data_IF_982400623292
#
_entry.id   IF_982400623292
#
_cell.length_a   1.000
_cell.length_b   1.000
_cell.length_c   1.000
_cell.angle_alpha   90.00
_cell.angle_beta   90.00
_cell.angle_gamma   90.00
#
_symmetry.space_group_name_H-M   'P 1'
#
loop_
_entity.id
_entity.type
_entity.pdbx_description
1 polymer ?
#
# COMPACT_ATOMS: atom_id res chain seq x y z
N UNK A 1 6.35 9.48 -3.38
CA UNK A 1 6.66 8.44 -4.48
C UNK A 1 5.59 8.56 -5.05
N UNK A 2 5.14 7.90 -6.29
CA UNK A 2 4.09 7.75 -6.91
C UNK A 2 3.78 6.30 -7.87
N UNK A 3 2.47 6.31 -7.84
CA UNK A 3 1.74 5.10 -8.28
C UNK A 3 0.42 5.33 -8.88
N UNK A 4 0.34 5.11 -10.31
CA UNK A 4 -1.20 4.96 -10.84
C UNK A 4 -2.01 3.65 -10.06
N UNK A 5 -3.44 4.54 -9.98
CA UNK A 5 -4.33 3.83 -9.09
C UNK A 5 -5.58 3.05 -10.04
N UNK A 6 -5.72 2.02 -9.77
CA UNK A 6 -6.77 1.46 -10.13
C UNK A 6 -7.78 1.80 -10.34
N UNK A 7 -9.21 1.99 -11.43
CA UNK A 7 -10.62 2.69 -10.68
C UNK A 7 -11.26 1.93 -9.83
N UNK A 8 -11.07 0.36 -9.23
CA UNK A 8 -11.56 -0.37 -8.40
C UNK A 8 -10.52 0.15 -6.85
N UNK A 9 -9.40 0.89 -7.28
CA UNK A 9 -8.45 0.69 -5.63
C UNK A 9 -8.72 2.21 -5.30
N UNK A 10 -9.29 3.03 -6.04
CA UNK A 10 -9.94 4.68 -5.80
C UNK A 10 -11.37 4.37 -5.30
N UNK A 11 -11.95 3.51 -6.13
CA UNK A 11 -13.46 3.38 -5.28
C UNK A 11 -13.04 2.59 -3.80
N UNK A 12 -12.23 2.08 -3.47
CA UNK A 12 -12.23 1.21 -2.40
C UNK A 12 -11.41 2.06 -1.16
N UNK A 13 -10.60 3.18 -1.34
CA UNK A 13 -10.21 4.11 -0.45
C UNK A 13 -11.26 5.19 -0.21
N UNK A 14 -12.01 5.32 -1.72
CA UNK A 14 -12.73 6.36 -1.12
C UNK A 14 -13.99 5.86 -0.51
N UNK A 15 -14.46 4.85 -0.73
CA UNK A 15 -15.40 4.04 0.11
C UNK A 15 -14.90 3.14 1.58
N UNK A 16 -13.63 3.66 1.80
CA UNK A 16 -13.30 3.06 3.37
C UNK A 16 -13.05 1.66 3.44
N UNK A 17 -12.76 1.27 2.45
CA UNK A 17 -12.87 -0.44 2.86
C UNK A 17 -11.15 -0.89 2.41
N UNK A 18 -10.34 0.30 2.02
CA UNK A 18 -9.48 -0.03 1.90
C UNK A 18 -8.05 0.87 2.43
N UNK A 19 -7.00 0.64 2.89
CA UNK A 19 -6.11 1.73 3.39
C UNK A 19 -4.47 0.90 3.02
N UNK A 20 -4.19 0.08 1.76
CA UNK A 20 -3.17 -0.51 1.74
C UNK A 20 -2.60 -0.08 0.29
N UNK A 21 -1.65 -0.27 -0.42
CA UNK A 21 -0.93 -0.09 -1.21
C UNK A 21 0.50 -1.12 -1.37
N UNK A 22 0.39 -1.43 -3.17
CA UNK A 22 1.40 -2.25 -3.13
C UNK A 22 1.95 -1.60 -4.64
N UNK A 23 2.53 -2.62 -5.19
CA UNK A 23 3.09 -2.72 -6.47
C UNK A 23 3.63 -1.82 -7.03
N UNK A 24 4.09 -1.50 -8.33
CA UNK A 24 5.16 -0.95 -9.24
C UNK A 24 5.17 0.71 -8.92
N UNK A 25 5.80 1.41 -8.43
CA UNK A 25 5.76 2.67 -8.64
C UNK A 25 7.11 2.97 -8.80
N UNK A 26 7.16 5.03 -8.88
CA UNK A 26 8.41 5.64 -9.81
C UNK A 26 8.28 6.70 -8.34
N UNK A 27 9.46 7.60 -8.63
CA UNK A 27 10.18 8.80 -8.07
C UNK A 27 9.42 9.85 -8.61
N UNK A 28 8.12 10.64 -7.81
CA UNK A 28 7.52 11.29 -8.18
C UNK A 28 8.44 12.99 -9.14
N UNK A 29 9.73 13.10 -8.79
CA UNK A 29 9.95 14.04 -8.97
C UNK A 29 11.41 13.67 -10.25
N UNK A 30 11.02 12.14 -10.88
CA UNK A 30 12.00 11.71 -12.18
C UNK A 30 11.09 11.75 -12.93
N UNK A 31 9.44 11.80 -12.92
CA UNK A 31 8.37 11.34 -14.00
C UNK A 31 7.33 12.63 -14.18
N UNK A 32 8.41 14.07 -13.62
CA UNK A 32 7.11 15.10 -13.66
C UNK A 32 6.58 15.11 -14.85
N UNK A 33 7.33 14.66 -15.73
CA UNK A 33 6.90 15.64 -17.26
C UNK A 33 5.41 14.38 -18.16
N UNK A 34 5.47 13.58 -17.23
CA UNK A 34 4.34 12.14 -17.68
C UNK A 34 3.36 12.69 -17.29
N UNK A 35 2.36 13.86 -17.67
CA UNK A 35 1.46 14.07 -17.21
C UNK A 35 -0.12 13.85 -17.67
N UNK A 36 -0.13 12.88 -18.82
CA UNK A 36 -1.10 12.66 -19.56
C UNK A 36 -1.59 11.55 -19.54
N UNK A 37 -2.61 10.83 -19.32
CA UNK A 37 -3.28 9.69 -19.13
C UNK A 37 -2.32 8.22 -20.39
N UNK A 38 -1.95 9.19 -21.67
CA UNK A 38 -1.13 8.09 -22.54
C UNK A 38 0.52 8.19 -21.79
N UNK A 39 0.76 8.83 -21.14
CA UNK A 39 2.59 9.03 -20.58
C UNK A 39 2.58 7.75 -20.01
N UNK A 40 1.51 8.31 -18.69
CA UNK A 40 1.19 7.44 -17.33
C UNK A 40 0.78 5.84 -17.26
N UNK A 41 0.32 5.60 -18.57
CA UNK A 41 -0.03 4.35 -19.24
C UNK A 41 1.37 3.44 -19.46
N UNK A 42 1.90 4.62 -19.65
CA UNK A 42 2.91 4.00 -20.67
C UNK A 42 4.04 3.85 -19.50
N UNK A 43 4.36 4.35 -18.72
CA UNK A 43 5.23 5.13 -17.48
C UNK A 43 5.22 3.71 -16.72
N UNK A 44 3.24 3.54 -16.13
CA UNK A 44 3.53 2.60 -15.24
C UNK A 44 2.79 1.10 -15.62
N UNK A 45 3.09 0.93 -17.15
CA UNK A 45 3.12 -0.80 -17.82
C UNK A 45 1.33 -0.48 -17.48
N UNK A 46 0.65 0.35 -18.09
CA UNK A 46 -1.02 -0.10 -17.52
C UNK A 46 -1.38 -1.00 -18.37
N UNK A 47 -0.85 -1.46 -19.44
CA UNK A 47 -1.48 -2.84 -20.64
C UNK A 47 -0.98 -3.71 -20.37
N UNK A 48 -1.11 -4.24 -19.11
CA UNK A 48 -0.46 -5.86 -18.42
C UNK A 48 -2.10 -6.49 -18.81
N UNK A 49 -2.04 -7.74 -18.97
CA UNK A 49 -3.09 -9.06 -19.05
C UNK A 49 -4.48 -8.72 -18.13
N UNK A 50 -5.55 -7.78 -18.47
CA UNK A 50 -6.24 -8.04 -17.59
C UNK A 50 -6.75 -6.93 -16.91
N UNK A 51 -5.98 -5.73 -17.37
CA UNK A 51 -6.32 -4.07 -16.63
C UNK A 51 -7.08 -3.56 -17.51
N UNK A 52 -7.81 -3.13 -16.70
CA UNK A 52 -9.10 -1.85 -16.98
C UNK A 52 -8.90 -0.67 -17.85
N UNK A 53 -7.37 -0.38 -18.14
CA UNK A 53 -6.88 1.03 -18.61
C UNK A 53 -6.77 1.03 -20.20
N UNK A 54 -7.10 1.94 -20.63
CA UNK A 54 -6.62 2.10 -21.85
C UNK A 54 -5.67 3.67 -22.27
N UNK A 55 -4.75 3.21 -23.17
CA UNK A 55 -3.82 4.32 -23.11
C UNK A 55 -4.65 5.73 -23.53
N UNK A 56 -6.00 5.61 -24.58
CA UNK A 56 -6.98 7.26 -24.64
C UNK A 56 -7.88 7.16 -23.46
N UNK A 57 -7.47 6.63 -22.36
CA UNK A 57 -8.52 6.93 -20.90
C UNK A 57 -8.54 8.61 -20.73
N UNK A 58 -9.47 8.45 -20.13
CA UNK A 58 -10.03 9.93 -19.90
C UNK A 58 -9.30 10.66 -18.89
N UNK A 59 -8.99 9.85 -18.21
CA UNK A 59 -8.18 10.27 -16.77
C UNK A 59 -7.40 9.37 -16.31
N UNK A 60 -6.38 9.66 -15.79
CA UNK A 60 -5.55 8.09 -14.74
C UNK A 60 -5.37 9.16 -13.31
N UNK A 61 -6.11 8.04 -12.23
CA UNK A 61 -6.07 8.73 -11.02
C UNK A 61 -4.01 8.09 -10.48
N UNK A 62 -3.28 9.08 -9.89
CA UNK A 62 -2.01 8.75 -9.73
C UNK A 62 -2.60 8.98 -7.31
N UNK A 63 -2.07 8.15 -7.01
CA UNK A 63 -1.38 8.45 -5.67
C UNK A 63 -0.11 8.63 -5.56
N UNK A 64 -0.07 9.92 -5.26
CA UNK A 64 1.43 10.39 -4.29
C UNK A 64 1.60 10.39 -3.26
N UNK A 65 2.86 9.77 -3.01
CA UNK A 65 2.99 9.35 -0.93
C UNK A 65 4.40 9.78 -0.99
N UNK A 66 4.61 10.72 0.71
CA UNK A 66 6.02 11.12 1.14
C UNK A 66 6.48 9.30 1.34
N UNK A 67 7.81 9.56 1.35
CA UNK A 67 8.67 8.71 2.02
C UNK A 67 8.68 8.41 3.64
N UNK A 68 8.18 6.98 4.07
CA UNK A 68 8.61 7.27 5.44
C UNK A 68 9.29 5.77 5.86
N UNK A 69 9.38 5.97 6.78
CA UNK A 69 10.35 4.59 7.84
C UNK A 69 9.51 3.36 7.37
N UNK A 70 8.47 3.20 7.44
CA UNK A 70 7.81 1.81 7.33
C UNK A 70 7.29 1.44 6.11
N UNK A 71 7.56 1.85 4.31
CA UNK A 71 7.80 1.71 3.13
C UNK A 71 9.07 0.96 2.40
N UNK A 72 8.52 -0.10 2.34
CA UNK A 72 10.21 -1.01 1.72
C UNK A 72 9.70 -1.29 0.31
N UNK A 73 10.46 -0.42 -0.29
CA UNK A 73 10.53 -0.17 -1.82
C UNK A 73 11.97 -1.69 -2.12
N UNK A 74 11.74 -2.55 -3.32
CA UNK A 74 13.04 -3.34 -4.00
C UNK A 74 12.49 -2.73 -5.45
N UNK A 75 14.01 -3.72 -5.60
CA UNK A 75 14.31 -2.90 -7.37
C UNK A 75 13.25 -3.56 -8.14
N UNK A 76 12.67 -3.19 -9.21
CA UNK A 76 11.50 -4.09 -9.95
C UNK A 76 12.81 -4.62 -11.46
N UNK A 77 13.78 -5.47 -10.94
CA UNK A 77 14.38 -6.37 -11.66
C UNK A 77 13.84 -7.86 -12.16
N UNK A 78 13.97 -8.03 -13.09
CA UNK A 78 13.24 -9.59 -13.45
C UNK A 78 12.89 -9.73 -14.69
N UNK A 79 12.26 -10.31 -15.29
CA UNK A 79 11.54 -10.73 -16.40
C UNK A 79 10.16 -11.10 -16.73
N UNK A 80 10.10 -11.31 -18.16
CA UNK A 80 8.75 -11.69 -18.68
C UNK A 80 8.39 -13.00 -18.24
N UNK A 81 9.52 -13.81 -18.47
CA UNK A 81 9.55 -15.41 -18.06
C UNK A 81 10.65 -15.45 -17.42
N UNK A 82 11.21 -17.14 -16.90
CA UNK A 82 12.24 -17.01 -16.18
C UNK A 82 13.72 -17.18 -17.19
N UNK A 83 13.75 -17.03 -18.64
CA UNK A 83 14.63 -16.53 -19.26
C UNK A 83 15.45 -15.64 -19.30
N UNK A 84 14.10 -14.68 -19.58
CA UNK A 84 14.38 -12.95 -19.44
C UNK A 84 15.49 -12.70 -17.72
N UNK A 85 14.20 -13.13 -16.99
CA UNK A 85 14.46 -13.13 -15.56
C UNK A 85 16.39 -13.65 -15.18
N UNK A 86 16.79 -14.64 -15.77
CA UNK A 86 17.68 -15.61 -15.52
C UNK A 86 19.31 -13.80 -16.53
N UNK A 87 18.92 -13.42 -17.49
CA UNK A 87 19.63 -12.29 -17.99
C UNK A 87 19.72 -11.14 -16.85
N UNK A 88 18.87 -10.72 -16.02
CA UNK A 88 19.01 -9.67 -14.81
C UNK A 88 19.12 -9.86 -13.64
N UNK A 89 18.78 -11.43 -13.34
CA UNK A 89 19.33 -11.83 -11.82
C UNK A 89 17.86 -11.47 -11.04
N UNK A 90 17.33 -10.32 -11.63
CA UNK A 90 15.67 -10.21 -10.43
C UNK A 90 14.96 -10.82 -10.16
N UNK A 91 14.52 -11.16 -9.25
CA UNK A 91 13.57 -11.65 -8.56
C UNK A 91 12.02 -12.15 -9.20
N UNK A 92 12.20 -10.76 -10.02
CA UNK A 92 10.82 -10.71 -10.36
C UNK A 92 10.06 -11.56 -12.09
N UNK A 93 9.50 -12.34 -11.79
CA UNK A 93 8.38 -12.93 -13.17
C UNK A 93 7.37 -12.46 -13.38
N UNK A 94 6.93 -11.21 -14.74
CA UNK A 94 5.88 -11.04 -14.58
C UNK A 94 5.32 -10.89 -15.69
N UNK A 95 3.79 -9.79 -16.54
CA UNK A 95 3.56 -9.64 -17.49
C UNK A 95 4.36 -8.55 -18.26
N UNK A 96 3.99 -8.12 -19.25
CA UNK A 96 4.38 -7.02 -20.52
C UNK A 96 3.65 -6.18 -20.27
N UNK A 97 3.56 -4.95 -20.43
CA UNK A 97 4.10 -4.16 -20.34
C UNK A 97 6.03 -4.53 -19.50
N UNK A 98 6.04 -4.83 -18.33
CA UNK A 98 7.07 -5.06 -17.46
C UNK A 98 8.22 -6.01 -18.19
N UNK A 99 9.18 -5.41 -17.99
CA UNK A 99 10.31 -5.83 -18.93
C UNK A 99 11.55 -6.28 -18.19
N UNK A 100 11.39 -5.95 -16.56
CA UNK A 100 12.75 -6.40 -15.71
C UNK A 100 13.85 -5.64 -15.65
N UNK A 101 14.15 -4.78 -16.47
CA UNK A 101 15.02 -3.95 -16.51
C UNK A 101 15.76 -3.29 -15.49
N UNK A 102 14.36 -3.31 -14.24
CA UNK A 102 14.55 -2.05 -13.12
C UNK A 102 14.03 -0.62 -13.58
N UNK A 103 13.98 -0.36 -14.95
CA UNK A 103 13.78 0.84 -15.82
C UNK A 103 12.40 1.09 -16.15
N UNK A 104 11.46 1.88 -16.36
CA UNK A 104 10.17 2.12 -17.17
C UNK A 104 10.44 3.52 -18.16
N UNK A 105 9.76 3.46 -18.91
CA UNK A 105 9.78 4.40 -19.81
C UNK A 105 8.59 4.94 -20.58
N UNK A 106 8.24 6.42 -20.64
CA UNK A 106 7.48 6.90 -21.98
C UNK A 106 7.73 7.49 -22.64
N UNK A 107 6.92 8.62 -23.32
CA UNK A 107 7.28 9.44 -24.26
C UNK A 107 8.29 10.40 -24.26
N UNK A 108 8.22 10.49 -23.21
CA UNK A 108 9.17 11.72 -22.54
C UNK A 108 10.76 11.56 -21.91
N UNK A 109 10.99 9.86 -21.46
CA UNK A 109 11.49 9.68 -20.59
C UNK A 109 11.98 8.52 -20.43
N UNK A 110 13.04 8.07 -19.37
CA UNK A 110 13.09 6.49 -18.58
C UNK A 110 13.33 6.96 -17.17
N UNK A 111 13.17 5.98 -16.56
CA UNK A 111 13.23 6.20 -14.78
C UNK A 111 13.73 4.79 -14.20
N UNK A 112 14.20 5.14 -12.78
CA UNK A 112 13.91 3.68 -11.99
C UNK A 112 12.68 2.88 -11.58
N UNK A 113 12.41 1.87 -12.09
CA UNK A 113 11.36 1.45 -11.41
C UNK A 113 11.34 0.88 -10.46
N UNK A 114 10.57 0.74 -8.70
CA UNK A 114 10.94 -0.07 -8.11
C UNK A 114 9.40 -0.71 -7.75
N UNK A 115 9.65 -1.62 -7.40
CA UNK A 115 8.21 -1.90 -6.13
C UNK A 115 8.07 -2.00 -4.45
N UNK A 116 7.02 -1.76 -4.50
CA UNK A 116 6.55 -1.55 -2.92
C UNK A 116 5.97 -2.63 -2.27
N UNK A 117 6.38 -2.97 -1.32
CA UNK A 117 6.30 -4.15 -0.42
C UNK A 117 4.32 -3.37 0.63
N UNK A 118 3.61 -4.39 0.67
CA UNK A 118 2.13 -4.42 0.76
C UNK A 118 2.58 -3.30 2.64
N UNK A 119 2.01 -2.49 2.04
CA UNK A 119 2.14 -1.27 3.23
C UNK A 119 0.68 -0.52 3.57
N UNK A 120 0.35 -0.17 4.53
CA UNK A 120 -0.56 1.10 4.81
C UNK A 120 -0.21 2.38 3.95
N UNK A 121 -1.01 2.92 3.50
CA UNK A 121 -0.65 4.46 3.22
C UNK A 121 -0.79 4.90 3.94
N UNK A 122 0.21 6.27 3.38
CA UNK A 122 1.23 6.71 4.56
C UNK A 122 0.46 7.71 4.84
N UNK A 123 0.68 8.78 6.08
CA UNK A 123 -0.14 9.69 5.96
C UNK A 123 0.08 11.10 5.14
N UNK A 124 -0.55 12.23 4.84
CA UNK A 124 -0.12 13.11 4.26
C UNK A 124 -0.42 12.54 2.41
N UNK A 125 -0.04 11.41 2.16
CA UNK A 125 -0.97 10.04 0.88
C UNK A 125 -1.92 11.77 -0.05
N UNK A 126 -1.77 11.37 -1.25
CA UNK A 126 -3.12 12.40 -2.18
C UNK A 126 -3.12 11.00 -3.50
N UNK A 127 -4.36 11.62 -3.58
CA UNK A 127 -4.83 10.98 -4.99
C UNK A 127 -5.14 11.86 -5.82
N UNK A 128 -4.62 12.41 -7.07
CA UNK A 128 -4.48 13.04 -8.24
C UNK A 128 -4.95 12.55 -9.45
N UNK A 129 -5.67 13.35 -9.82
CA UNK A 129 -6.69 12.99 -11.20
C UNK A 129 -6.01 13.93 -12.31
N UNK A 130 -4.97 13.05 -12.93
CA UNK A 130 -4.47 13.59 -14.19
C UNK A 130 -5.72 13.48 -15.71
N UNK A 131 -5.87 14.66 -16.60
CA UNK A 131 -6.70 14.49 -18.04
C UNK A 131 -5.73 14.45 -18.93
N UNK A 132 -6.56 14.53 -19.62
CA UNK A 132 -5.59 14.39 -21.91
C UNK A 132 -5.28 15.66 -21.89
N UNK A 133 -5.62 16.73 -20.89
CA UNK A 133 -5.00 18.12 -21.45
C UNK A 133 -3.62 17.94 -20.23
N UNK A 134 -3.16 16.75 -19.75
CA UNK A 134 -1.85 17.22 -18.73
C UNK A 134 -2.17 17.82 -17.53
N UNK A 135 -3.58 18.23 -17.22
CA UNK A 135 -3.96 19.10 -15.92
C UNK A 135 -4.14 18.02 -14.81
N UNK A 136 -3.74 18.19 -13.83
CA UNK A 136 -4.19 17.38 -12.42
C UNK A 136 -4.96 18.17 -11.77
N UNK A 137 -6.04 17.63 -11.43
CA UNK A 137 -6.49 17.59 -9.75
C UNK A 137 -6.25 17.10 -8.61
N UNK A 138 -6.72 17.85 -7.05
CA UNK A 138 -6.63 16.89 -6.10
C UNK A 138 -8.25 16.22 -6.09
N UNK A 139 -8.23 14.77 -5.75
CA UNK A 139 -9.28 13.94 -5.53
C UNK A 139 -9.69 13.78 -3.79
N UNK A 140 -8.56 13.45 -3.15
CA UNK A 140 -8.39 12.84 -2.00
C UNK A 140 -7.09 12.94 -0.64
N UNK A 141 -6.82 13.56 -0.03
CA UNK A 141 -5.80 13.11 0.81
C UNK A 141 -6.23 12.02 2.12
N UNK A 142 -5.23 11.33 2.21
CA UNK A 142 -5.57 10.10 3.77
C UNK A 142 -4.79 11.17 4.74
N UNK A 143 -5.33 11.48 5.72
CA UNK A 143 -5.04 12.36 6.75
C UNK A 143 -4.32 11.81 8.00
N UNK A 144 -4.62 10.62 8.49
CA UNK A 144 -3.72 9.99 9.52
C UNK A 144 -4.73 8.51 9.64
N UNK A 145 -3.85 7.76 10.21
CA UNK A 145 -4.63 6.21 10.33
C UNK A 145 -6.33 6.61 11.35
N UNK A 146 -6.10 7.40 12.35
CA UNK A 146 -7.54 7.72 12.84
C UNK A 146 -8.55 8.21 12.34
N UNK A 147 -8.15 8.82 11.16
CA UNK A 147 -9.43 9.94 10.13
C UNK A 147 -9.56 8.96 8.94
N UNK A 148 -8.51 8.59 8.20
CA UNK A 148 -8.77 7.70 7.07
C UNK A 148 -8.47 9.19 5.64
N UNK A 149 -9.55 8.49 4.50
CA UNK A 149 -9.31 9.39 3.24
C UNK A 149 -10.45 10.66 3.43
N UNK A 150 -9.96 12.07 3.06
CA UNK A 150 -10.95 13.00 3.55
C UNK A 150 -11.04 13.39 1.37
N UNK A 151 -12.19 13.89 0.93
CA UNK A 151 -12.34 14.90 -0.22
C UNK A 151 -12.75 16.42 -0.17
N UNK A 152 -12.78 17.11 -0.63
CA UNK A 152 -13.33 18.07 -0.94
C UNK A 152 -14.00 18.63 -2.49
N UNK A 153 -13.85 17.44 -2.96
CA UNK A 153 -14.73 17.11 -4.93
C UNK A 153 -15.64 16.25 -4.78
N UNK A 154 -15.29 14.97 -4.11
CA UNK A 154 -15.83 13.67 -3.86
C UNK A 154 -16.71 13.13 -2.80
N UNK A 155 -17.56 12.37 -2.69
CA UNK A 155 -17.80 12.02 -1.80
C UNK A 155 -16.95 10.99 -1.15
N UNK A 156 -16.55 11.01 -0.11
CA UNK A 156 -15.52 9.82 0.84
C UNK A 156 -16.53 9.13 2.30
N UNK A 157 -17.07 8.31 1.78
CA UNK A 157 -17.48 7.26 2.81
C UNK A 157 -16.23 6.95 4.58
N UNK A 158 -16.70 7.18 5.62
CA UNK A 158 -15.72 7.19 6.35
C UNK A 158 -15.52 5.67 6.88
N UNK A 159 -14.40 5.43 6.96
CA UNK A 159 -13.68 3.98 6.94
C UNK A 159 -14.39 3.62 8.57
N UNK A 160 -14.26 2.12 8.53
CA UNK A 160 -15.11 1.81 9.78
C UNK A 160 -14.29 1.82 10.99
N UNK A 161 -14.77 1.47 11.84
CA UNK A 161 -14.11 1.99 13.66
C UNK A 161 -12.97 0.46 13.26
N UNK A 162 -12.88 -0.86 12.40
CA UNK A 162 -12.40 -1.56 12.33
C UNK A 162 -10.43 -1.34 12.24
N UNK A 163 -9.59 -1.09 12.44
CA UNK A 163 -8.12 -1.06 11.92
C UNK A 163 -7.35 -2.54 11.95
N UNK A 164 -7.34 -2.61 10.99
CA UNK A 164 -6.35 -3.91 11.13
C UNK A 164 -4.27 -3.42 11.76
N UNK A 165 -3.94 -4.29 12.48
CA UNK A 165 -2.75 -4.22 12.93
C UNK A 165 -1.56 -4.72 11.81
N UNK A 166 -2.28 -5.54 10.65
CA UNK A 166 -1.48 -6.40 9.89
C UNK A 166 -0.16 -5.31 9.14
N UNK A 167 -0.51 -4.14 9.06
CA UNK A 167 0.17 -3.36 8.42
C UNK A 167 0.12 -1.75 8.82
N UNK A 168 1.33 -0.21 9.12
CA UNK A 168 1.48 0.40 9.71
C UNK A 168 1.96 0.16 10.82
N UNK A 169 2.43 1.65 11.84
CA UNK A 169 2.75 1.76 12.52
C UNK A 169 1.59 1.16 14.06
N UNK A 170 2.51 0.73 14.73
CA UNK A 170 1.79 0.48 16.33
C UNK A 170 2.40 1.08 16.97
N UNK A 171 1.89 1.41 18.61
CA UNK A 171 2.70 1.51 19.63
C UNK A 171 2.50 1.76 21.21
N UNK A 172 2.72 1.04 21.84
CA UNK A 172 2.21 1.09 23.71
C UNK A 172 2.00 2.65 23.98
N UNK A 173 0.79 3.00 24.45
CA UNK A 173 0.48 4.22 25.31
C UNK A 173 -0.16 3.26 26.23
N UNK A 174 0.61 4.02 27.88
CA UNK A 174 -0.19 3.76 29.14
C UNK A 174 -0.50 2.30 28.98
N UNK A 175 -0.20 1.35 28.31
CA UNK A 175 -0.23 -0.19 28.60
C UNK A 175 -1.33 -1.16 27.79
N UNK A 176 -1.16 -0.10 26.59
CA UNK A 176 -2.42 -0.46 25.43
C UNK A 176 -1.45 -0.24 24.10
N UNK A 177 -1.96 -1.32 23.32
CA UNK A 177 -1.41 -1.09 21.51
C UNK A 177 -2.31 -0.50 21.11
N UNK A 178 -1.89 1.04 20.38
CA UNK A 178 -2.54 1.75 19.03
C UNK A 178 -2.10 0.96 18.07
N UNK A 179 -3.03 1.70 16.69
CA UNK A 179 -2.44 2.07 15.49
C UNK A 179 -2.07 3.32 15.25
N UNK A 180 -0.87 3.35 14.64
CA UNK A 180 -0.15 5.12 14.84
C UNK A 180 0.14 5.45 13.29
N UNK A 181 0.65 7.12 13.28
CA UNK A 181 0.89 7.65 12.36
C UNK A 181 2.57 8.37 13.11
N UNK A 182 3.25 8.47 12.13
CA UNK A 182 4.37 9.78 13.05
C UNK A 182 4.18 10.97 11.78
N UNK A 183 3.77 11.92 12.62
CA UNK A 183 4.02 13.30 12.32
C UNK A 183 5.72 14.11 12.22
N UNK A 184 5.56 14.78 11.32
CA UNK A 184 6.92 15.28 10.84
C UNK A 184 7.45 16.00 12.17
N UNK A 185 6.49 16.96 12.76
CA UNK A 185 6.82 17.78 13.83
C UNK A 185 7.38 16.46 15.34
N UNK A 186 7.18 15.48 15.03
CA UNK A 186 7.82 13.90 15.77
C UNK A 186 6.42 13.66 17.26
N UNK A 187 5.19 14.31 16.93
CA UNK A 187 4.29 14.04 17.45
C UNK A 187 3.65 12.68 17.08
N UNK A 188 2.87 12.06 17.63
CA UNK A 188 2.49 10.90 17.36
C UNK A 188 0.81 10.60 17.19
N UNK A 189 -0.04 10.29 16.27
CA UNK A 189 -1.31 10.29 16.31
C UNK A 189 -1.66 8.34 16.42
N UNK A 190 -2.54 8.50 17.48
CA UNK A 190 -3.07 7.50 18.11
C UNK A 190 -4.60 7.12 17.55
N UNK A 191 -4.44 6.19 16.69
CA UNK A 191 -5.93 5.41 16.66
C UNK A 191 -6.50 4.37 17.23
N UNK A 192 -8.25 4.73 17.94
CA UNK A 192 -8.60 3.42 18.55
C UNK A 192 -9.86 3.46 17.73
N UNK A 193 -10.59 2.03 18.00
CA UNK A 193 -11.41 1.68 17.98
C UNK A 193 -12.61 1.99 18.70
N UNK A 194 -12.42 1.67 19.66
CA UNK A 194 -13.30 2.66 20.86
C UNK A 194 -12.51 3.22 22.07
N UNK A 195 -13.61 3.72 22.43
CA UNK A 195 -13.04 5.60 23.56
C UNK A 195 -11.79 4.54 24.14
N UNK A 196 -11.06 5.52 24.12
CA UNK A 196 -9.52 5.44 25.07
C UNK A 196 -9.14 5.99 26.18
N UNK A 197 -10.74 6.93 26.59
CA UNK A 197 -10.02 7.75 27.60
C UNK A 197 -9.62 9.91 27.45
N UNK A 198 -9.54 10.08 28.31
CA UNK A 198 -9.27 11.68 28.35
C UNK A 198 -8.49 12.07 27.20
N UNK A 199 -8.39 12.84 26.40
CA UNK A 199 -7.44 13.39 24.82
C UNK A 199 -8.00 13.08 24.08
N UNK A 200 -8.49 11.64 23.67
CA UNK A 200 -8.87 10.92 22.76
C UNK A 200 -10.44 11.92 22.06
N UNK A 201 -10.70 12.08 20.92
CA UNK A 201 -11.62 12.22 20.40
C UNK A 201 -12.06 11.73 19.54
N UNK A 202 -13.34 11.77 19.20
CA UNK A 202 -14.11 10.81 17.27
C UNK A 202 -14.22 11.36 16.46
N UNK A 203 -13.43 10.80 15.56
CA UNK A 203 -13.25 11.67 14.26
C UNK A 203 -15.26 10.90 13.59
N UNK A 204 -14.95 11.66 12.36
CA UNK A 204 -16.35 11.09 11.03
C UNK A 204 -16.00 8.97 10.97
N UNK A 205 -14.97 8.49 10.97
CA UNK A 205 -14.55 7.67 10.82
C UNK A 205 -15.10 6.39 11.86
N UNK A 206 -16.13 6.94 13.03
CA UNK A 206 -15.96 6.28 14.10
C UNK A 206 -15.40 5.62 15.02
N UNK A 207 -13.66 6.00 14.54
CA UNK A 207 -12.65 5.99 15.56
C UNK A 207 -12.21 7.11 16.30
N UNK A 208 -11.07 6.75 17.46
CA UNK A 208 -11.20 7.59 18.43
C UNK A 208 -9.85 8.22 18.17
N UNK A 209 -9.37 9.75 17.76
CA UNK A 209 -7.93 9.98 17.79
C UNK A 209 -7.74 10.87 18.93
N UNK A 210 -6.04 10.07 19.22
CA UNK A 210 -5.42 11.63 20.05
C UNK A 210 -4.12 11.62 19.47
N UNK A 211 -3.33 13.04 19.87
CA UNK A 211 -2.31 13.18 19.28
C UNK A 211 -1.52 13.46 20.55
N UNK A 212 -0.54 13.14 20.77
CA UNK A 212 0.76 12.98 21.98
C UNK A 212 1.52 12.88 21.64
N UNK A 213 2.81 13.20 22.19
CA UNK A 213 4.63 13.77 21.94
C UNK A 213 5.22 12.38 22.31
N UNK A 214 5.96 12.09 21.31
CA UNK A 214 7.30 10.81 21.02
C UNK A 214 7.54 10.50 22.12
N UNK A 215 7.59 11.18 22.92
CA UNK A 215 8.50 10.83 24.86
C UNK A 215 6.59 9.96 25.28
N UNK A 216 5.57 10.03 25.09
CA UNK A 216 4.93 9.62 25.86
C UNK A 216 4.64 8.59 25.23
N UNK A 217 4.93 7.84 24.08
CA UNK A 217 4.65 6.60 23.91
C UNK A 217 6.04 5.83 23.94
N UNK A 218 5.11 4.04 23.44
CA UNK A 218 6.74 3.24 23.30
C UNK A 218 7.31 3.12 22.24
N UNK A 219 7.99 1.74 21.96
CA UNK A 219 8.79 1.28 21.05
C UNK A 219 7.15 2.02 19.63
N UNK A 220 7.91 2.13 18.74
CA UNK A 220 7.32 1.99 17.37
C UNK A 220 7.18 1.60 16.46
N UNK A 221 6.41 0.49 15.59
CA UNK A 221 7.15 -1.02 15.23
C UNK A 221 5.75 -0.89 13.93
N UNK A 222 5.97 -2.02 12.96
CA UNK A 222 4.82 -2.58 12.38
C UNK A 222 4.62 -3.97 12.63
N UNK A 223 3.94 -4.81 12.99
CA UNK A 223 3.97 -6.18 13.09
C UNK A 223 3.72 -6.58 11.56
N UNK A 224 4.98 -7.21 11.14
CA UNK A 224 4.49 -7.95 10.14
C UNK A 224 4.35 -9.45 10.24
N UNK A 225 3.24 -9.77 9.79
CA UNK A 225 3.00 -11.22 9.35
C UNK A 225 2.92 -11.77 8.48
N UNK A 226 3.80 -12.60 8.10
CA UNK A 226 4.46 -13.52 7.15
C UNK A 226 4.29 -15.01 7.66
N UNK A 227 3.76 -15.78 6.22
CA UNK A 227 4.03 -17.01 6.56
C UNK A 227 3.88 -17.92 4.94
N UNK A 228 2.76 -18.97 4.84
CA UNK A 228 3.03 -19.70 3.29
C UNK A 228 1.69 -19.82 3.22
N UNK A 229 1.33 -19.51 1.89
CA UNK A 229 -0.17 -20.62 1.47
C UNK A 229 -0.11 -20.99 0.03
N UNK A 230 -0.32 -22.67 0.41
CA UNK A 230 -0.45 -23.24 -1.02
C UNK A 230 1.06 -23.24 -1.64
N UNK A 231 1.94 -23.28 -0.62
CA UNK A 231 3.73 -23.70 -1.48
C UNK A 231 4.24 -22.34 -1.90
N UNK A 232 3.50 -21.04 -1.44
CA UNK A 232 3.94 -19.59 -1.98
C UNK A 232 4.06 -18.72 -0.32
N UNK A 233 5.61 -17.89 -0.25
CA UNK A 233 4.96 -16.84 0.45
C UNK A 233 4.71 -15.88 0.39
N UNK A 234 3.71 -15.48 1.77
CA UNK A 234 2.89 -14.53 1.47
C UNK A 234 3.28 -13.62 2.84
N UNK A 235 2.80 -12.28 2.77
CA UNK A 235 2.63 -11.66 3.81
C UNK A 235 0.86 -11.39 4.21
N UNK A 236 0.48 -11.53 5.27
CA UNK A 236 -1.39 -10.92 5.88
C UNK A 236 -1.25 -9.48 5.98
N UNK A 237 -2.32 -8.91 5.52
CA UNK A 237 -2.38 -7.47 5.55
C UNK A 237 -3.75 -6.95 5.99
N UNK A 238 -4.44 -7.94 6.42
CA UNK A 238 -5.63 -7.95 6.64
C UNK A 238 -6.36 -9.13 7.30
N UNK A 239 -7.16 -8.87 8.42
CA UNK A 239 -7.86 -10.17 8.74
C UNK A 239 -9.34 -9.49 9.53
N UNK A 240 -10.15 -10.39 9.40
CA UNK A 240 -11.94 -10.82 9.39
C UNK A 240 -11.92 -11.47 10.15
N UNK A 241 -13.02 -11.52 11.05
CA UNK A 241 -14.13 -12.79 11.35
C UNK A 241 -15.37 -12.97 10.90
N UNK A 242 -15.79 -13.62 10.09
CA UNK A 242 -17.16 -14.24 8.93
C UNK A 242 -18.42 -14.70 10.38
N UNK A 243 -19.17 -14.26 9.96
CA UNK A 243 -20.38 -14.65 10.77
C UNK A 243 -20.60 -16.25 11.48
N UNK A 244 -19.71 -17.21 10.86
CA UNK A 244 -19.31 -18.98 11.38
C UNK A 244 -18.36 -18.70 12.33
N UNK A 245 -17.80 -17.30 13.05
CA UNK A 245 -16.29 -17.38 13.89
C UNK A 245 -15.12 -17.53 13.16
N UNK A 246 -15.00 -18.12 11.95
CA UNK A 246 -14.09 -18.12 11.25
C UNK A 246 -13.03 -17.07 10.67
N UNK A 247 -11.80 -17.25 11.61
CA UNK A 247 -11.18 -16.20 11.34
C UNK A 247 -10.29 -16.06 9.43
N UNK A 248 -10.46 -15.38 8.77
CA UNK A 248 -10.06 -15.17 7.78
C UNK A 248 -8.77 -13.83 7.74
N UNK A 249 -7.64 -14.48 6.62
CA UNK A 249 -7.02 -13.64 6.55
C UNK A 249 -7.06 -13.04 4.82
N UNK A 250 -6.69 -11.80 4.48
CA UNK A 250 -5.83 -11.31 3.50
C UNK A 250 -4.75 -11.26 3.14
N UNK A 251 -4.28 -11.68 2.05
CA UNK A 251 -2.74 -12.07 2.23
C UNK A 251 -2.32 -11.41 0.68
N UNK A 252 -1.53 -10.71 0.75
CA UNK A 252 -0.45 -10.89 -0.86
C UNK A 252 0.77 -11.42 -0.85
N UNK A 253 1.10 -12.20 -2.50
CA UNK A 253 2.18 -12.95 -2.57
C UNK A 253 3.27 -11.89 -2.23
N UNK A 254 4.37 -12.38 -1.85
CA UNK A 254 5.61 -11.66 -1.55
C UNK A 254 6.66 -12.80 -2.44
N UNK A 255 6.82 -13.83 -3.34
CA UNK A 255 7.25 -14.42 -4.29
C UNK A 255 7.76 -13.68 -5.74
N UNK A 256 7.32 -12.84 -5.92
CA UNK A 256 7.38 -12.03 -7.27
C UNK A 256 7.07 -12.81 -8.70
N UNK A 257 6.96 -14.02 -8.79
CA UNK A 257 6.95 -14.88 -9.64
C UNK A 257 5.22 -14.96 -9.81
N UNK A 258 5.10 -14.79 -11.06
CA UNK A 258 3.40 -14.49 -11.23
C UNK A 258 2.76 -15.55 -11.74
N UNK A 259 3.74 -16.17 -12.29
CA UNK A 259 3.42 -18.27 -12.97
C UNK A 259 2.83 -18.86 -11.85
N UNK A 260 3.50 -19.07 -10.78
CA UNK A 260 3.26 -19.27 -9.53
C UNK A 260 1.77 -19.05 -9.15
N UNK A 261 1.69 -17.83 -8.53
CA UNK A 261 0.40 -17.23 -8.29
C UNK A 261 -1.13 -17.64 -9.81
N UNK A 262 -0.74 -17.30 -10.86
CA UNK A 262 -1.54 -17.30 -11.67
C UNK A 262 -1.39 -18.84 -11.82
N UNK A 263 -1.10 -19.82 -11.62
CA UNK A 263 -0.96 -20.95 -12.08
C UNK A 263 -1.88 -21.53 -10.84
N UNK A 264 -1.93 -21.11 -9.23
CA UNK A 264 -2.93 -21.14 -8.54
C UNK A 264 -4.53 -20.51 -8.38
N UNK A 265 -4.37 -19.72 -10.00
CA UNK A 265 -5.64 -18.88 -9.99
C UNK A 265 -5.52 -17.77 -8.96
N UNK A 266 -4.63 -17.33 -8.21
CA UNK A 266 -4.73 -16.24 -7.65
C UNK A 266 -5.36 -14.82 -8.15
N UNK A 267 -5.80 -14.15 -7.25
CA UNK A 267 -6.08 -12.48 -7.58
C UNK A 267 -5.58 -11.85 -8.30
N UNK A 268 -4.86 -11.22 -9.28
CA UNK A 268 -4.23 -10.22 -9.84
C UNK A 268 -5.08 -8.79 -9.42
N UNK A 269 -4.58 -8.34 -8.26
CA UNK A 269 -4.98 -6.81 -7.83
C UNK A 269 -4.18 -6.06 -8.02
N UNK A 270 -3.18 -5.70 -9.15
CA UNK A 270 -2.48 -4.87 -10.06
C UNK A 270 -1.32 -5.63 -10.69
N UNK A 271 -0.63 -5.07 -11.35
CA UNK A 271 0.45 -5.05 -12.10
C UNK A 271 1.45 -5.41 -11.06
N UNK A 272 2.22 -6.82 -10.89
CA UNK A 272 2.80 -7.21 -9.91
C UNK A 272 1.92 -7.64 -9.07
N UNK A 273 1.00 -7.69 -8.48
CA UNK A 273 0.35 -7.55 -6.99
C UNK A 273 -0.77 -8.84 -7.59
N UNK A 274 -0.40 -9.86 -6.60
CA UNK A 274 -1.44 -11.26 -5.97
C UNK A 274 -1.70 -11.13 -5.11
N UNK A 275 -3.14 -11.46 -4.74
CA UNK A 275 -3.47 -11.78 -3.30
C UNK A 275 -4.84 -12.66 -3.33
N UNK A 276 -4.80 -13.42 -1.85
CA UNK A 276 -5.85 -14.14 -2.08
C UNK A 276 -6.49 -14.02 -0.12
N UNK A 277 -7.55 -14.60 -0.45
CA UNK A 277 -8.26 -14.50 1.11
C UNK A 277 -8.32 -16.00 1.49
N UNK A 278 -8.02 -16.76 2.85
CA UNK A 278 -8.11 -17.71 3.38
C UNK A 278 -8.14 -17.59 4.80
N UNK A 279 -8.57 -19.18 5.02
CA UNK A 279 -8.77 -18.70 6.87
C UNK A 279 -7.59 -18.94 7.51
N UNK A 280 -7.61 -18.80 8.44
CA UNK A 280 -6.17 -18.68 9.38
C UNK A 280 -5.68 -19.74 9.38
N UNK A 281 -6.28 -20.32 9.53
CA UNK A 281 -5.85 -22.31 9.75
C UNK A 281 -4.81 -22.62 8.40
N UNK A 282 -4.95 -21.92 7.42
CA UNK A 282 -4.65 -22.30 5.97
C UNK A 282 -3.14 -21.80 5.75
N UNK A 283 -3.02 -20.70 6.90
CA UNK A 283 -1.61 -19.98 6.54
C UNK A 283 -0.18 -20.93 7.57
N UNK A 284 0.34 -21.25 6.76
CA UNK A 284 1.26 -22.55 6.74
C UNK A 284 2.53 -21.63 7.83
N UNK A 285 3.21 -22.08 8.77
CA UNK A 285 4.49 -21.53 8.96
C UNK A 285 4.19 -19.65 9.29
N UNK A 286 3.33 -19.58 9.87
CA UNK A 286 3.14 -17.87 10.05
C UNK A 286 3.91 -17.46 11.62
N UNK A 287 4.60 -16.41 11.04
CA UNK A 287 5.73 -15.89 11.54
C UNK A 287 4.86 -14.31 12.25
N UNK A 288 5.04 -13.68 13.41
CA UNK A 288 5.19 -12.03 13.67
C UNK A 288 6.40 -11.99 13.87
N UNK A 289 6.53 -10.69 13.39
CA UNK A 289 8.11 -10.28 13.16
C UNK A 289 7.76 -8.43 13.49
N UNK A 290 7.97 -8.36 14.80
CA UNK A 290 8.35 -6.86 14.93
C UNK A 290 9.57 -6.50 13.98
N UNK A 291 9.14 -4.93 13.21
CA UNK A 291 9.80 -4.37 12.32
C UNK A 291 9.64 -3.35 12.84
N UNK A 292 11.10 -2.57 13.29
CA UNK A 292 11.59 -1.27 13.44
C UNK A 292 12.32 -0.86 13.11
N UNK A 293 11.57 0.12 11.81
CA UNK A 293 12.71 1.11 11.28
C UNK A 293 13.81 2.48 12.01
N UNK A 294 14.99 1.97 11.75
CA UNK A 294 16.18 2.73 11.55
C UNK A 294 15.31 4.01 12.12
N UNK A 295 14.82 5.06 11.71
CA UNK A 295 13.85 6.32 12.00
C UNK A 295 12.62 5.82 13.03
N UNK A 296 12.56 5.13 13.43
CA UNK A 296 11.95 4.97 14.90
C UNK A 296 12.49 4.39 16.13
N UNK A 297 13.38 3.98 15.86
CA UNK A 297 14.60 3.55 17.01
C UNK A 297 14.73 4.32 17.77
N UNK A 298 14.94 4.45 19.16
CA UNK A 298 14.70 4.75 20.63
C UNK A 298 16.70 5.65 20.40
N UNK A 299 17.07 6.85 20.52
CA UNK A 299 18.21 7.06 20.55
C UNK A 299 18.86 5.42 21.96
N UNK A 300 19.78 4.81 21.42
CA UNK A 300 20.90 3.87 22.44
C UNK A 300 21.04 5.01 23.55
N UNK A 301 20.81 4.76 24.63
CA UNK A 301 21.17 5.17 25.67
C UNK A 301 22.39 4.96 26.15
#
# INVERSE_FOLDING_TARGET
>A
MQKALLPAMVKNYLDGTFDQVAGFVVRAADAREARTPADLFDLFGLGFPGSPFTRDAEHVDMLLYPLTAQLRHEDATGGVDQESRAITGGPFVDRPPFNGTGFTAWSGGIVPLYWLVSSRVPRGSEIHRFTRAGTSRLVARYVDVATGWVSWTDVVEPPGPYISPCTGAITDYRGKMYSADVLENGRVVLAAEEYAGPGFTSTPAGRWRAEVDRAEVGEIFELSMVGVVQGLPVRVIGQWTVQDGTLMYWCTYTGHDADFAEGLGWRKLDAGVYDVFVPATDVDRLQHIQLIPDEWALPSS
#
